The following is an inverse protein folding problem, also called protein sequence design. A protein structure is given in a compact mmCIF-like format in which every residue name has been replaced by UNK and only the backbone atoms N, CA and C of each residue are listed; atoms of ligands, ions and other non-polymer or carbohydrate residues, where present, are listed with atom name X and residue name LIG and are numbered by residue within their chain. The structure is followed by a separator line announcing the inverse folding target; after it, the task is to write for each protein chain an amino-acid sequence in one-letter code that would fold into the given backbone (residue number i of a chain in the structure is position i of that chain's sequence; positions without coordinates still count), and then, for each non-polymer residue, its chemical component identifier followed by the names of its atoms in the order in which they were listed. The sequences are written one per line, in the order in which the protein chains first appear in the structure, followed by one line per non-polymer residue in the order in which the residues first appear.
data_IF_297050566980
#
_entry.id   IF_297050566980
#
_cell.length_a   1.000
_cell.length_b   1.000
_cell.length_c   1.000
_cell.angle_alpha   90.00
_cell.angle_beta   90.00
_cell.angle_gamma   90.00
#
_symmetry.space_group_name_H-M   'P 1'
#
loop_
_entity.id
_entity.type
_entity.pdbx_description
1 polymer ?
#
# COMPACT_ATOMS: atom_id res chain seq x y z
N UNK A 1 -16.36 -6.04 -15.31
CA UNK A 1 -14.85 -5.08 -14.87
C UNK A 1 -14.75 -4.37 -16.44
N UNK A 2 -14.90 -2.80 -15.91
CA UNK A 2 -15.05 -2.24 -17.45
C UNK A 2 -13.55 -2.44 -18.05
N UNK A 3 -13.44 -2.66 -19.29
CA UNK A 3 -12.31 -3.02 -19.67
C UNK A 3 -11.45 -1.54 -19.98
N UNK A 4 -10.22 -1.42 -19.42
CA UNK A 4 -9.54 -0.27 -19.87
C UNK A 4 -8.96 -0.27 -21.00
N UNK A 5 -9.58 0.31 -21.66
CA UNK A 5 -9.38 1.25 -23.53
C UNK A 5 -8.57 2.17 -23.39
N UNK A 6 -7.24 1.48 -22.89
CA UNK A 6 -6.20 2.14 -22.76
C UNK A 6 -6.04 2.67 -24.53
N UNK A 7 -5.58 3.63 -24.81
CA UNK A 7 -5.27 3.71 -26.40
C UNK A 7 -3.50 3.75 -26.67
N UNK A 8 -2.90 2.66 -26.31
CA UNK A 8 -1.44 2.18 -26.42
C UNK A 8 -1.32 2.93 -27.89
N UNK A 9 -0.56 3.79 -27.56
CA UNK A 9 0.16 4.76 -29.08
C UNK A 9 1.16 3.49 -29.59
N UNK A 10 1.59 2.61 -30.59
CA UNK A 10 2.16 1.93 -31.14
C UNK A 10 3.32 2.93 -30.94
N UNK A 11 4.68 2.77 -30.66
CA UNK A 11 6.21 3.43 -30.02
C UNK A 11 6.32 3.28 -32.11
N UNK A 12 6.74 4.50 -32.39
CA UNK A 12 7.01 4.53 -33.67
C UNK A 12 8.89 5.42 -33.51
N UNK A 13 9.61 4.15 -33.86
CA UNK A 13 11.03 4.42 -33.72
C UNK A 13 11.74 5.92 -34.24
N UNK A 14 10.99 6.07 -35.45
CA UNK A 14 11.51 7.52 -36.18
C UNK A 14 10.98 8.66 -35.76
N UNK A 15 9.76 8.83 -34.81
CA UNK A 15 8.70 10.06 -34.54
C UNK A 15 8.34 9.85 -32.71
N UNK A 16 9.09 10.23 -31.77
CA UNK A 16 9.10 8.86 -30.46
C UNK A 16 8.10 10.52 -29.93
N UNK A 17 7.18 9.93 -29.15
CA UNK A 17 6.05 10.57 -28.37
C UNK A 17 6.47 11.85 -27.81
N UNK A 18 7.71 11.75 -27.04
CA UNK A 18 8.39 13.36 -26.58
C UNK A 18 8.90 13.75 -27.40
N UNK A 19 8.72 13.76 -28.88
CA UNK A 19 9.20 15.06 -29.56
C UNK A 19 7.54 16.34 -29.90
N UNK A 20 6.26 15.61 -29.57
CA UNK A 20 5.24 15.97 -29.41
C UNK A 20 5.31 17.72 -28.69
N UNK A 21 4.30 18.83 -28.85
CA UNK A 21 4.32 19.91 -27.54
C UNK A 21 4.01 19.26 -26.60
N UNK A 22 4.49 20.12 -25.27
CA UNK A 22 4.02 19.52 -24.00
C UNK A 22 2.74 19.72 -23.92
N UNK A 23 1.85 19.42 -23.32
CA UNK A 23 0.50 20.39 -22.45
C UNK A 23 0.70 20.58 -21.51
N UNK A 24 1.54 20.01 -19.99
CA UNK A 24 1.18 20.53 -18.87
C UNK A 24 3.38 20.53 -18.68
N UNK A 25 3.61 21.20 -17.79
CA UNK A 25 5.12 21.79 -17.08
C UNK A 25 5.11 20.43 -16.90
N UNK A 26 4.94 19.39 -16.14
CA UNK A 26 5.61 17.88 -15.57
C UNK A 26 5.69 17.25 -16.76
N UNK A 27 5.38 17.60 -18.01
CA UNK A 27 5.09 16.39 -19.43
C UNK A 27 6.40 17.36 -19.66
N UNK A 28 6.83 18.40 -19.93
CA UNK A 28 7.85 19.13 -20.30
C UNK A 28 9.41 18.67 -19.71
N UNK A 29 9.23 18.80 -18.60
CA UNK A 29 10.46 17.92 -17.42
C UNK A 29 10.75 16.50 -18.45
N UNK A 30 9.79 15.68 -18.33
CA UNK A 30 9.60 14.33 -18.83
C UNK A 30 10.18 14.02 -20.25
N UNK A 31 9.93 15.32 -21.12
CA UNK A 31 9.98 14.94 -22.52
C UNK A 31 11.94 15.33 -22.69
N UNK A 32 12.02 16.41 -21.55
CA UNK A 32 13.64 17.12 -21.61
C UNK A 32 14.57 15.44 -21.40
N UNK A 33 14.31 14.89 -20.05
CA UNK A 33 14.88 14.42 -19.60
C UNK A 33 14.83 12.58 -20.82
N UNK A 34 13.90 12.32 -21.27
CA UNK A 34 13.78 11.19 -22.55
C UNK A 34 15.33 11.96 -23.85
N UNK A 35 14.72 13.29 -23.92
CA UNK A 35 15.61 13.66 -24.91
C UNK A 35 17.18 13.33 -24.38
N UNK A 36 17.60 14.04 -23.37
CA UNK A 36 19.16 13.68 -22.84
C UNK A 36 19.28 12.58 -22.98
N UNK A 37 18.49 11.72 -22.39
CA UNK A 37 18.88 10.22 -22.38
C UNK A 37 19.10 9.55 -23.75
N UNK A 38 18.10 9.63 -24.57
CA UNK A 38 18.75 9.33 -25.85
C UNK A 38 19.87 10.09 -26.67
N UNK A 39 20.13 11.15 -26.68
CA UNK A 39 21.62 11.46 -27.34
C UNK A 39 22.33 11.40 -26.04
N UNK A 40 22.34 11.08 -25.13
CA UNK A 40 23.71 10.12 -23.97
C UNK A 40 24.03 8.94 -24.75
N UNK A 41 22.81 7.81 -25.11
CA UNK A 41 23.42 6.64 -25.96
C UNK A 41 23.39 6.72 -27.58
N UNK A 42 23.41 8.13 -27.96
CA UNK A 42 23.40 8.18 -29.23
C UNK A 42 25.36 8.56 -29.40
N UNK A 43 25.46 9.41 -27.94
CA UNK A 43 27.08 10.01 -28.16
C UNK A 43 27.68 8.60 -27.63
N UNK A 44 27.05 7.71 -26.63
CA UNK A 44 27.92 6.48 -26.64
C UNK A 44 28.17 5.83 -28.25
N UNK A 45 27.13 5.26 -28.89
CA UNK A 45 27.06 4.57 -29.99
C UNK A 45 28.61 5.60 -30.62
N UNK A 46 28.36 6.46 -31.32
CA UNK A 46 29.17 7.30 -32.02
C UNK A 46 30.86 7.25 -31.39
N UNK A 47 30.82 7.00 -30.10
CA UNK A 47 32.13 7.32 -29.54
C UNK A 47 32.73 5.05 -29.31
N UNK A 48 31.83 4.59 -29.67
CA UNK A 48 31.85 2.68 -29.89
C UNK A 48 32.57 2.73 -31.45
N UNK A 49 31.53 3.13 -32.39
CA UNK A 49 31.98 3.37 -33.58
C UNK A 49 33.15 4.25 -33.76
N UNK A 50 33.46 4.93 -33.59
CA UNK A 50 34.88 5.96 -33.46
C UNK A 50 36.12 5.07 -33.34
N UNK A 51 35.81 4.12 -32.10
CA UNK A 51 36.98 3.34 -31.85
C UNK A 51 37.48 2.03 -32.66
N UNK A 52 36.09 1.87 -33.78
CA UNK A 52 36.15 0.77 -34.64
C UNK A 52 36.99 1.06 -36.20
N UNK A 53 37.21 2.08 -36.06
CA UNK A 53 38.09 1.74 -37.46
C UNK A 53 39.21 1.39 -37.22
N UNK A 54 39.63 -0.35 -37.55
CA UNK A 54 40.40 -1.04 -37.78
C UNK A 54 39.65 -1.83 -38.43
N UNK A 55 39.60 -2.38 -39.67
CA UNK A 55 38.97 -3.46 -40.49
C UNK A 55 37.85 -3.69 -40.74
N UNK A 56 37.32 -3.60 -41.83
CA UNK A 56 36.20 -3.73 -42.44
C UNK A 56 36.21 -5.10 -43.21
N UNK A 57 34.14 -5.56 -43.07
CA UNK A 57 33.98 -5.90 -44.37
C UNK A 57 32.23 -6.36 -43.75
N UNK A 58 31.75 -5.68 -44.54
CA UNK A 58 30.08 -5.70 -44.55
C UNK A 58 29.52 -6.84 -44.83
N UNK A 59 28.34 -7.45 -44.27
CA UNK A 59 27.52 -8.52 -44.67
C UNK A 59 25.94 -8.33 -44.24
N UNK A 60 25.16 -8.55 -44.76
CA UNK A 60 23.53 -8.37 -44.92
C UNK A 60 22.47 -8.60 -43.86
N UNK A 61 21.53 -8.28 -43.44
CA UNK A 61 20.71 -7.85 -42.67
C UNK A 61 19.76 -9.49 -42.52
N UNK A 62 19.13 -10.21 -41.66
CA UNK A 62 18.10 -10.92 -41.14
C UNK A 62 18.50 -12.21 -41.19
N UNK A 63 18.83 -12.82 -40.28
CA UNK A 63 18.07 -14.36 -39.47
C UNK A 63 17.98 -14.78 -38.25
N UNK A 64 16.90 -14.94 -37.50
CA UNK A 64 16.01 -14.86 -36.44
C UNK A 64 16.29 -16.12 -35.98
N UNK A 65 17.92 -15.99 -34.70
CA UNK A 65 18.25 -16.91 -33.88
C UNK A 65 17.73 -16.66 -32.64
N UNK A 66 16.45 -17.21 -32.34
CA UNK A 66 15.87 -17.85 -31.10
C UNK A 66 16.96 -19.03 -30.67
N UNK A 67 17.31 -18.99 -29.53
CA UNK A 67 17.73 -20.42 -28.89
C UNK A 67 18.90 -20.95 -28.76
N UNK A 68 20.07 -20.40 -28.75
CA UNK A 68 21.28 -21.73 -28.24
C UNK A 68 22.46 -20.98 -28.32
N UNK A 69 22.95 -21.10 -26.47
CA UNK A 69 24.21 -20.51 -26.69
C UNK A 69 23.84 -20.54 -24.85
N UNK A 70 23.57 -22.09 -24.15
CA UNK A 70 23.22 -22.35 -22.69
C UNK A 70 24.86 -22.85 -22.82
N UNK A 71 26.14 -22.31 -22.33
CA UNK A 71 26.80 -22.53 -21.25
C UNK A 71 28.00 -21.54 -21.17
N UNK A 72 28.77 -20.97 -20.12
CA UNK A 72 29.38 -20.42 -19.42
C UNK A 72 29.37 -18.95 -19.80
N UNK A 73 28.81 -18.22 -18.95
CA UNK A 73 29.22 -17.41 -17.83
C UNK A 73 28.86 -17.26 -16.20
N UNK A 74 29.21 -16.97 -15.61
CA UNK A 74 28.98 -17.22 -13.91
C UNK A 74 27.80 -15.91 -13.85
N UNK A 75 27.10 -15.92 -13.28
CA UNK A 75 25.62 -15.19 -13.48
C UNK A 75 26.47 -13.89 -12.66
N UNK A 76 25.99 -12.97 -13.32
CA UNK A 76 26.06 -11.78 -13.09
C UNK A 76 24.95 -11.30 -12.15
N UNK A 77 24.48 -10.92 -11.14
CA UNK A 77 23.30 -10.85 -10.61
C UNK A 77 22.74 -9.15 -11.73
N UNK A 78 21.12 -9.86 -12.51
CA UNK A 78 20.80 -8.66 -13.02
C UNK A 78 20.53 -7.55 -11.82
N UNK A 79 21.07 -6.22 -12.34
CA UNK A 79 21.82 -5.10 -11.51
C UNK A 79 20.25 -4.48 -11.74
N UNK A 80 19.32 -4.72 -10.92
CA UNK A 80 18.28 -4.07 -11.25
C UNK A 80 18.46 -2.41 -10.91
N UNK A 81 18.18 -1.57 -12.20
CA UNK A 81 18.37 -0.17 -12.24
C UNK A 81 18.03 0.97 -11.22
N UNK A 82 19.01 1.44 -10.49
CA UNK A 82 18.97 2.44 -9.43
C UNK A 82 17.25 3.37 -9.56
N UNK A 83 17.08 3.29 -10.67
CA UNK A 83 15.50 4.66 -11.37
C UNK A 83 14.75 3.94 -10.78
N UNK A 84 14.52 2.31 -10.18
CA UNK A 84 13.35 1.60 -10.68
C UNK A 84 13.34 1.51 -8.88
N UNK A 85 14.31 1.42 -8.08
CA UNK A 85 13.75 1.72 -6.74
C UNK A 85 13.71 3.10 -6.24
N UNK A 86 14.27 4.00 -7.08
CA UNK A 86 14.02 5.41 -6.65
C UNK A 86 12.40 5.58 -7.29
N UNK A 87 11.98 4.94 -8.35
CA UNK A 87 10.42 4.63 -8.33
C UNK A 87 9.73 4.13 -7.50
N UNK A 88 10.06 3.21 -7.00
CA UNK A 88 9.34 2.44 -6.05
C UNK A 88 9.14 3.52 -4.69
N UNK A 89 10.36 3.45 -4.31
CA UNK A 89 10.37 4.34 -3.05
C UNK A 89 9.76 5.59 -3.08
N UNK A 90 9.52 6.24 -4.00
CA UNK A 90 8.44 7.29 -4.37
C UNK A 90 7.25 6.88 -4.40
N UNK A 91 6.70 6.23 -4.93
CA UNK A 91 5.43 5.51 -4.74
C UNK A 91 5.19 5.19 -3.37
N UNK A 92 6.19 4.04 -2.61
CA UNK A 92 5.64 3.96 -1.63
C UNK A 92 5.55 5.27 -0.58
N UNK A 93 6.10 6.27 -0.47
CA UNK A 93 6.15 7.37 0.39
C UNK A 93 5.44 8.18 -0.14
N UNK A 94 4.54 8.53 -1.37
CA UNK A 94 3.20 8.97 -1.58
C UNK A 94 2.33 8.14 -1.09
N UNK A 95 1.98 7.02 -1.14
CA UNK A 95 1.52 6.09 -0.28
C UNK A 95 1.50 6.26 1.33
N UNK A 96 2.55 6.78 2.05
CA UNK A 96 2.40 6.70 3.19
C UNK A 96 2.21 7.87 3.79
N UNK A 97 1.97 8.95 2.33
CA UNK A 97 1.68 10.30 2.81
C UNK A 97 -0.29 10.87 2.56
N UNK A 98 -0.18 9.65 1.75
CA UNK A 98 -1.87 9.23 1.68
C UNK A 98 -2.74 8.90 2.95
N UNK A 99 -2.08 8.23 3.43
CA UNK A 99 -2.45 7.72 4.88
C UNK A 99 -2.81 8.06 5.61
N UNK A 100 -1.06 9.11 5.81
CA UNK A 100 -1.17 10.14 7.25
C UNK A 100 -2.22 10.80 6.89
N UNK A 101 -2.55 11.55 5.49
CA UNK A 101 -3.14 12.50 5.69
C UNK A 101 -4.94 12.42 5.81
N UNK A 102 -5.41 11.13 5.26
CA UNK A 102 -6.14 10.29 5.80
C UNK A 102 -6.66 10.06 7.18
N UNK A 103 -5.62 9.68 7.73
CA UNK A 103 -5.88 9.77 9.32
C UNK A 103 -5.94 11.08 10.16
N UNK A 104 -5.08 12.18 9.60
CA UNK A 104 -5.16 13.35 10.35
C UNK A 104 -6.78 13.94 9.76
N UNK A 105 -6.91 13.97 8.58
CA UNK A 105 -8.70 14.19 8.34
C UNK A 105 -9.17 13.18 9.65
N UNK A 106 -9.34 12.40 9.26
CA UNK A 106 -9.89 11.62 11.24
C UNK A 106 -9.89 11.83 12.18
N UNK A 107 -8.65 12.38 12.41
CA UNK A 107 -8.11 12.64 13.91
C UNK A 107 -9.52 13.22 15.23
N UNK A 108 -9.89 14.56 14.65
CA UNK A 108 -10.34 15.05 15.60
C UNK A 108 -12.07 14.15 15.87
N UNK A 109 -12.99 13.67 14.60
CA UNK A 109 -13.82 12.68 14.87
C UNK A 109 -13.87 11.52 15.97
N UNK A 110 -12.47 10.91 15.60
CA UNK A 110 -11.69 9.75 15.99
C UNK A 110 -11.92 9.83 17.43
N UNK A 111 -11.37 10.81 17.86
CA UNK A 111 -10.74 11.50 18.96
C UNK A 111 -11.63 11.09 20.26
N UNK A 112 -12.93 12.15 19.53
CA UNK A 112 -13.85 12.49 20.71
C UNK A 112 -14.80 11.07 20.56
N UNK A 113 -14.63 10.59 19.69
CA UNK A 113 -15.61 9.13 19.88
C UNK A 113 -14.67 8.18 20.91
N UNK A 114 -13.31 8.47 20.70
CA UNK A 114 -12.39 7.52 21.85
C UNK A 114 -13.06 8.11 23.21
N UNK A 115 -12.47 9.36 23.61
CA UNK A 115 -13.20 9.87 24.58
C UNK A 115 -14.50 9.54 25.13
N UNK A 116 -15.55 9.93 24.59
CA UNK A 116 -17.27 9.27 24.66
C UNK A 116 -17.05 7.82 25.21
N UNK A 117 -16.70 7.41 24.38
CA UNK A 117 -17.08 5.92 24.98
C UNK A 117 -15.61 5.26 26.15
N UNK A 118 -14.63 6.02 25.76
CA UNK A 118 -13.49 6.09 27.00
C UNK A 118 -14.45 5.91 28.37
N UNK A 119 -15.16 7.14 28.57
CA UNK A 119 -15.51 7.45 29.91
C UNK A 119 -16.94 6.10 30.21
N UNK A 120 -17.88 5.54 29.08
CA UNK A 120 -18.43 4.89 29.67
C UNK A 120 -18.33 3.52 29.29
N UNK A 121 -16.97 3.07 29.05
CA UNK A 121 -16.23 1.52 28.80
C UNK A 121 -15.25 1.41 30.58
N UNK A 122 -15.15 2.60 31.49
CA UNK A 122 -14.31 2.07 32.19
C UNK A 122 -12.91 2.17 31.70
N UNK A 123 -11.99 3.39 30.55
CA UNK A 123 -11.21 3.29 30.02
C UNK A 123 -11.15 1.76 29.06
N UNK A 124 -12.09 1.46 29.11
CA UNK A 124 -12.58 0.34 27.66
C UNK A 124 -11.73 -1.32 28.55
N UNK A 125 -11.98 -0.95 29.66
CA UNK A 125 -11.29 -2.29 30.75
C UNK A 125 -12.55 -3.12 31.43
N UNK A 126 -13.99 -2.42 31.25
CA UNK A 126 -14.92 -3.60 31.45
C UNK A 126 -15.22 -4.40 30.65
N UNK A 127 -15.42 -5.39 31.39
CA UNK A 127 -15.61 -7.08 30.48
C UNK A 127 -17.15 -6.64 29.88
N UNK A 128 -17.74 -6.24 30.43
CA UNK A 128 -19.20 -6.46 29.82
C UNK A 128 -19.60 -4.85 28.98
N UNK A 129 -19.50 -3.95 28.89
CA UNK A 129 -19.69 -2.65 28.37
C UNK A 129 -18.44 -2.24 26.94
N UNK A 130 -17.26 -2.74 26.87
CA UNK A 130 -16.30 -2.55 26.02
C UNK A 130 -16.74 -2.92 24.35
N UNK A 131 -17.15 -4.15 23.98
CA UNK A 131 -17.38 -4.33 22.93
C UNK A 131 -19.09 -4.08 22.59
N UNK A 132 -19.70 -3.53 23.08
CA UNK A 132 -21.31 -2.73 23.23
C UNK A 132 -20.73 -1.66 21.86
N UNK A 133 -21.68 -1.35 21.31
CA UNK A 133 -22.00 -0.55 19.97
C UNK A 133 -22.37 0.74 20.41
N UNK A 134 -21.68 1.81 20.84
CA UNK A 134 -22.30 2.94 21.45
C UNK A 134 -22.55 4.07 20.21
N UNK A 135 -22.75 3.56 19.25
CA UNK A 135 -23.33 4.19 18.08
C UNK A 135 -24.74 4.75 18.26
N UNK A 136 -25.16 5.75 17.59
CA UNK A 136 -26.41 6.66 18.37
C UNK A 136 -27.15 6.09 16.72
N UNK A 137 -28.33 5.68 17.10
CA UNK A 137 -29.35 5.41 15.71
C UNK A 137 -29.22 6.32 14.34
N UNK A 138 -29.21 6.10 13.80
CA UNK A 138 -28.69 6.49 12.56
C UNK A 138 -30.30 7.00 11.58
N UNK A 139 -29.90 8.03 10.82
CA UNK A 139 -31.30 8.24 9.90
C UNK A 139 -31.03 7.83 8.67
N UNK A 140 -29.71 7.52 8.40
CA UNK A 140 -28.74 6.99 6.66
C UNK A 140 -29.90 6.18 6.58
N UNK A 141 -30.16 6.03 5.61
CA UNK A 141 -31.31 5.23 4.34
C UNK A 141 -30.03 3.85 3.90
N UNK A 142 -30.59 2.59 3.41
CA UNK A 142 -30.13 1.41 3.45
C UNK A 142 -29.25 1.50 2.38
N UNK A 143 -29.51 2.31 1.09
CA UNK A 143 -29.03 2.36 0.22
C UNK A 143 -27.67 3.15 0.42
N UNK A 144 -27.17 4.14 1.74
CA UNK A 144 -26.12 4.49 1.51
C UNK A 144 -25.00 3.78 3.02
N UNK A 145 -25.33 2.37 3.54
CA UNK A 145 -24.78 1.87 4.24
C UNK A 145 -23.98 1.02 3.29
N UNK A 146 -22.44 0.83 3.80
CA UNK A 146 -21.49 0.24 3.09
C UNK A 146 -21.10 -1.11 3.84
N UNK A 147 -20.99 -2.69 3.69
CA UNK A 147 -20.57 -3.60 4.66
C UNK A 147 -19.35 -4.12 4.29
N UNK A 148 -18.46 -4.49 5.13
CA UNK A 148 -17.59 -4.92 4.71
C UNK A 148 -17.28 -5.84 5.73
N UNK A 149 -16.54 -7.40 5.37
CA UNK A 149 -16.00 -7.72 6.61
C UNK A 149 -14.64 -7.69 6.98
N UNK A 150 -14.67 -7.43 8.55
CA UNK A 150 -13.11 -6.65 9.46
C UNK A 150 -13.19 -7.97 10.06
N UNK A 151 -11.81 -8.04 10.48
CA UNK A 151 -10.93 -9.16 11.22
C UNK A 151 -10.57 -8.43 12.43
N UNK A 152 -11.14 -8.62 13.31
CA UNK A 152 -11.42 -8.60 14.65
C UNK A 152 -10.22 -8.90 15.86
N UNK A 153 -9.75 -8.34 16.55
CA UNK A 153 -8.38 -8.78 17.10
C UNK A 153 -8.27 -8.16 18.75
N UNK A 154 -8.89 -9.01 19.16
CA UNK A 154 -8.74 -8.82 20.62
C UNK A 154 -7.55 -9.95 21.72
N UNK A 155 -7.67 -9.53 23.25
CA UNK A 155 -6.69 -9.93 23.86
C UNK A 155 -7.05 -11.08 23.92
N UNK A 156 -8.03 -11.99 23.95
CA UNK A 156 -8.85 -13.28 24.13
C UNK A 156 -9.70 -13.76 23.09
N UNK A 157 -9.27 -12.78 21.92
CA UNK A 157 -10.59 -13.65 21.19
C UNK A 157 -9.95 -12.78 19.54
N UNK A 158 -10.27 -13.59 18.00
CA UNK A 158 -9.85 -13.60 16.82
C UNK A 158 -10.97 -13.43 16.08
N UNK A 159 -11.73 -13.02 15.44
CA UNK A 159 -12.95 -13.19 14.26
C UNK A 159 -13.16 -12.13 13.79
N UNK A 160 -13.72 -12.94 12.82
CA UNK A 160 -13.98 -12.12 11.43
C UNK A 160 -15.42 -11.46 11.53
N UNK A 161 -15.54 -10.36 11.54
CA UNK A 161 -17.14 -9.59 11.38
C UNK A 161 -17.60 -9.08 10.60
N UNK A 162 -18.93 -9.28 10.10
CA UNK A 162 -19.11 -8.41 8.81
C UNK A 162 -20.30 -6.87 9.44
N UNK A 163 -19.23 -5.82 9.35
CA UNK A 163 -19.55 -4.39 9.92
C UNK A 163 -20.07 -3.45 9.02
N UNK A 164 -21.28 -2.63 9.16
CA UNK A 164 -21.88 -1.70 8.46
C UNK A 164 -21.36 -0.39 9.08
N UNK A 165 -20.76 0.16 7.86
CA UNK A 165 -20.80 1.60 7.17
C UNK A 165 -21.49 2.13 6.71
N UNK A 166 -21.34 3.25 7.17
CA UNK A 166 -22.55 4.38 6.97
C UNK A 166 -21.93 6.06 6.87
N UNK A 167 -22.30 7.11 5.66
CA UNK A 167 -22.31 8.37 6.12
C UNK A 167 -22.57 9.05 6.75
N UNK A 168 -22.90 8.45 8.01
CA UNK A 168 -23.22 8.97 8.74
C UNK A 168 -21.69 9.66 9.98
N UNK A 169 -20.59 9.15 9.68
CA UNK A 169 -19.19 9.28 10.32
C UNK A 169 -18.66 9.87 8.83
N UNK A 170 -17.24 10.59 8.95
CA UNK A 170 -16.72 11.11 8.10
C UNK A 170 -15.97 9.84 7.36
N UNK A 171 -15.57 9.07 8.97
CA UNK A 171 -14.39 7.83 9.07
C UNK A 171 -14.95 7.01 9.12
N UNK A 172 -14.55 5.54 8.41
CA UNK A 172 -14.82 4.59 8.78
C UNK A 172 -14.34 3.97 10.31
N UNK A 173 -13.21 5.04 10.26
CA UNK A 173 -12.16 4.54 12.11
C UNK A 173 -13.17 5.21 13.03
N UNK A 174 -13.88 5.95 12.89
CA UNK A 174 -14.40 6.08 14.07
C UNK A 174 -15.82 5.19 14.21
N UNK A 175 -16.38 4.83 13.08
CA UNK A 175 -17.44 3.64 13.68
C UNK A 175 -16.49 2.04 14.05
N UNK A 176 -15.24 1.95 14.17
CA UNK A 176 -14.38 0.83 14.78
C UNK A 176 -14.41 1.34 16.00
N UNK A 177 -13.94 2.26 16.07
CA UNK A 177 -13.62 3.11 17.97
C UNK A 177 -15.15 3.04 18.46
N UNK A 178 -16.37 3.53 17.93
CA UNK A 178 -17.96 3.20 18.69
C UNK A 178 -17.99 1.64 19.03
N UNK A 179 -17.54 0.65 18.54
CA UNK A 179 -17.39 -0.56 18.95
C UNK A 179 -16.24 -1.24 19.66
N UNK A 180 -15.65 -0.10 20.08
CA UNK A 180 -13.98 -0.61 20.81
C UNK A 180 -12.99 -1.15 19.84
N UNK A 181 -12.85 -0.88 18.87
CA UNK A 181 -11.72 -1.38 17.69
C UNK A 181 -10.98 0.04 17.34
N UNK A 182 -9.73 -0.10 17.18
CA UNK A 182 -8.96 0.88 16.25
C UNK A 182 -8.44 -0.09 14.57
N UNK A 183 -9.04 0.66 13.57
CA UNK A 183 -8.95 -0.30 12.13
C UNK A 183 -7.18 -0.11 11.66
N UNK A 184 -6.52 -1.33 11.70
CA UNK A 184 -4.99 -1.50 11.05
C UNK A 184 -4.71 -0.49 9.82
N UNK A 185 -5.68 0.37 9.21
CA UNK A 185 -6.09 1.21 7.93
C UNK A 185 -6.13 2.36 7.96
N UNK A 186 -6.15 3.53 7.65
CA UNK A 186 -6.89 4.37 7.77
C UNK A 186 -7.92 4.75 6.84
N UNK A 187 -8.19 3.98 5.60
CA UNK A 187 -9.24 3.47 4.66
C UNK A 187 -8.98 2.28 4.60
N UNK A 188 -10.84 2.17 4.55
CA UNK A 188 -10.80 0.67 4.79
C UNK A 188 -10.46 -0.75 5.13
N UNK A 189 -10.43 -0.35 6.63
CA UNK A 189 -9.78 -1.29 7.68
C UNK A 189 -11.15 -2.86 6.99
N UNK A 190 -9.23 -3.50 7.29
CA UNK A 190 -9.81 -4.73 6.71
C UNK A 190 -9.12 -6.05 7.73
N UNK A 191 -8.54 -5.17 9.12
CA UNK A 191 -8.32 -5.35 10.42
C UNK A 191 -8.33 -4.91 11.39
N UNK A 192 -8.71 -4.88 12.68
CA UNK A 192 -8.65 -4.04 13.53
C UNK A 192 -8.28 -4.41 15.02
N UNK A 193 -7.98 -3.43 15.59
CA UNK A 193 -7.72 -4.09 17.21
C UNK A 193 -8.39 -3.76 18.25
N UNK A 194 -8.76 -4.74 18.74
CA UNK A 194 -9.64 -3.30 19.77
C UNK A 194 -8.94 -2.40 20.95
N UNK A 195 -9.29 -1.82 21.29
CA UNK A 195 -8.45 -0.24 22.31
C UNK A 195 -8.19 -1.29 23.26
N UNK A 196 -8.90 -1.90 23.83
CA UNK A 196 -7.90 -2.46 25.57
C UNK A 196 -6.67 -3.40 25.11
N UNK A 197 -6.66 -4.49 23.72
CA UNK A 197 -5.48 -5.19 23.71
C UNK A 197 -4.43 -3.87 23.35
N UNK A 198 -4.85 -2.61 22.88
CA UNK A 198 -3.80 -1.71 22.31
C UNK A 198 -3.43 -1.28 24.11
N UNK A 199 -3.79 -0.38 24.68
CA UNK A 199 -3.96 -0.51 26.06
C UNK A 199 -3.07 -1.45 26.58
N UNK A 200 -3.41 -2.67 26.78
CA UNK A 200 -2.72 -3.48 27.40
C UNK A 200 -0.87 -3.79 26.95
N UNK A 201 -0.90 -3.55 25.72
CA UNK A 201 0.16 -3.31 24.76
C UNK A 201 1.34 -2.05 25.20
N UNK A 202 0.60 -1.18 25.32
CA UNK A 202 1.15 0.13 25.54
C UNK A 202 1.45 -0.30 26.94
N UNK A 203 0.96 -0.61 28.31
CA UNK A 203 1.51 -0.98 29.30
C UNK A 203 2.40 -1.74 29.75
N UNK A 204 2.56 -3.14 28.69
CA UNK A 204 3.33 -3.93 28.71
C UNK A 204 4.27 -3.03 28.03
N UNK A 205 4.62 -2.09 26.70
CA UNK A 205 6.02 -1.30 26.46
C UNK A 205 6.39 -0.38 27.78
N UNK A 206 5.30 0.31 28.56
CA UNK A 206 5.77 1.04 29.18
C UNK A 206 6.99 0.26 30.69
N UNK A 207 6.46 -0.68 30.75
CA UNK A 207 7.06 -1.44 32.07
C UNK A 207 8.63 -2.68 31.85
N UNK A 208 7.99 -2.93 30.41
CA UNK A 208 9.00 -4.10 29.62
C UNK A 208 9.81 -3.68 28.45
N UNK A 209 10.50 -4.02 28.21
CA UNK A 209 11.43 -4.24 26.45
C UNK A 209 10.54 -4.77 25.84
N UNK A 210 9.15 -4.36 25.80
CA UNK A 210 8.81 -5.99 24.78
C UNK A 210 8.66 -4.86 23.43
N UNK A 211 9.03 -5.48 22.22
CA UNK A 211 9.00 -5.46 20.77
C UNK A 211 7.65 -5.60 20.32
N UNK A 212 7.69 -5.08 19.00
CA UNK A 212 5.97 -5.38 18.45
C UNK A 212 6.18 -6.69 17.74
N UNK A 213 7.08 -7.13 17.52
CA UNK A 213 6.79 -8.45 16.61
C UNK A 213 6.97 -9.78 17.74
N UNK A 214 7.65 -9.66 18.49
CA UNK A 214 7.89 -11.02 19.48
C UNK A 214 6.38 -10.76 20.31
N UNK A 215 5.61 -9.54 20.61
CA UNK A 215 4.29 -9.86 21.16
C UNK A 215 3.45 -9.92 20.26
N UNK A 216 3.23 -9.70 19.31
CA UNK A 216 1.99 -9.89 18.12
C UNK A 216 2.26 -11.68 17.76
N UNK A 217 3.56 -11.90 17.47
CA UNK A 217 3.78 -13.88 17.68
C UNK A 217 3.19 -14.55 19.11
N UNK A 218 3.81 -13.94 20.66
CA UNK A 218 3.01 -14.40 21.71
C UNK A 218 1.43 -14.32 21.52
N UNK A 219 0.60 -13.65 21.03
CA UNK A 219 -0.53 -12.90 20.71
C UNK A 219 -1.36 -14.06 20.12
N UNK A 220 -0.48 -14.17 18.61
CA UNK A 220 -1.03 -15.19 17.46
C UNK A 220 -1.21 -16.67 17.98
N UNK A 221 0.26 -16.96 18.98
CA UNK A 221 0.22 -18.20 19.41
C UNK A 221 -0.70 -18.26 20.61
N UNK A 222 -1.04 -17.59 21.44
CA UNK A 222 -1.94 -17.56 22.64
C UNK A 222 -3.76 -17.86 21.63
N UNK A 223 -3.90 -17.09 20.84
CA UNK A 223 -5.02 -17.18 20.29
C UNK A 223 -5.52 -18.63 19.51
N UNK A 224 -4.42 -18.93 19.08
CA UNK A 224 -4.68 -20.04 17.88
C UNK A 224 -4.96 -21.58 18.93
N UNK A 225 -4.81 -21.40 19.80
CA UNK A 225 -5.50 -22.31 20.69
C UNK A 225 -7.29 -22.58 21.05
N UNK A 226 -8.00 -21.49 20.56
CA UNK A 226 -9.69 -21.39 20.88
C UNK A 226 -9.81 -20.29 19.07
N UNK A 227 -9.27 -20.05 18.43
CA UNK A 227 -9.92 -18.71 17.84
C UNK A 227 -9.41 -19.74 16.18
N UNK A 228 -10.49 -19.49 15.47
CA UNK A 228 -10.21 -19.87 13.71
C UNK A 228 -8.91 -19.42 13.46
N UNK A 229 -7.72 -19.62 12.50
CA UNK A 229 -6.77 -19.25 11.81
C UNK A 229 -7.67 -18.24 10.23
N UNK A 230 -7.66 -17.12 11.03
CA UNK A 230 -7.97 -16.01 9.65
C UNK A 230 -6.94 -16.18 8.52
N UNK A 231 -7.23 -17.35 7.30
CA UNK A 231 -6.54 -17.37 6.19
C UNK A 231 -6.98 -16.41 5.39
N UNK A 232 -6.39 -15.07 4.96
CA UNK A 232 -6.07 -14.53 3.87
C UNK A 232 -7.15 -14.75 2.70
N UNK A 233 -7.49 -14.87 2.11
CA UNK A 233 -7.75 -15.36 0.47
C UNK A 233 -6.18 -14.26 -0.08
N UNK A 234 -5.11 -15.10 -0.46
CA UNK A 234 -4.14 -14.45 -1.40
C UNK A 234 -4.91 -14.23 -2.76
#
# INVERSE_FOLDING_TARGET
MPRFVGVHQPFKPRNPYWNKPAKTGLQKKYFQKMKKAVNARKKERVRINNNSNGDGQGFDYEDIGLLNDMNNEEGRPFEIPDFINDIHEAILEAERQERQLALEKALQEMFVAYLECGMKTSEWGNPTTWEFDHKSQCRCMPSQWRERDVDLVDILSRRKARIRFCSCHRSDLTRLILMGYVGGSPKYPQTAFSIRLLRFFHIMWKFCTVRIDPFVRALDGFLDAFNPLILTKK
#
